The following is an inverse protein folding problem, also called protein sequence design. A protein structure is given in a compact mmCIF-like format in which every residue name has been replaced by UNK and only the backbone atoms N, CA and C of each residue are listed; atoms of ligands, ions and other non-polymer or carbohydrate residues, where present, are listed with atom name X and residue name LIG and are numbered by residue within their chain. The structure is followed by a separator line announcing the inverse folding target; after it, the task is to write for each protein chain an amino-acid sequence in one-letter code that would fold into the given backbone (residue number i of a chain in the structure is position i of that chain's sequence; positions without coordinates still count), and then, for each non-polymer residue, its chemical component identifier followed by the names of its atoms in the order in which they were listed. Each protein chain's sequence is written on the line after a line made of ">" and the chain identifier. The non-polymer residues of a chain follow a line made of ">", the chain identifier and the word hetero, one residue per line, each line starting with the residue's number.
data_IF_789482669468
#
_entry.id   IF_789482669468
#
_cell.length_a   1.000
_cell.length_b   1.000
_cell.length_c   1.000
_cell.angle_alpha   90.00
_cell.angle_beta   90.00
_cell.angle_gamma   90.00
#
_symmetry.space_group_name_H-M   'P 1'
#
loop_
_entity.id
_entity.type
_entity.pdbx_description
1 polymer ?
#
# COMPACT_ATOMS: atom_id res chain seq x y z
N UNK A 1 6.70 38.14 7.65
CA UNK A 1 7.31 36.98 7.11
C UNK A 1 8.09 38.03 5.62
N UNK A 2 9.57 37.79 6.07
CA UNK A 2 10.30 38.31 5.21
C UNK A 2 10.71 37.94 4.19
N UNK A 3 11.25 38.05 3.18
CA UNK A 3 11.94 37.17 2.03
C UNK A 3 12.70 35.50 2.47
N UNK A 4 14.02 36.35 3.49
CA UNK A 4 14.81 35.40 3.98
C UNK A 4 13.37 34.11 4.84
N UNK A 5 12.88 34.75 5.63
CA UNK A 5 11.87 33.87 6.12
C UNK A 5 11.16 32.34 5.08
N UNK A 6 11.00 32.94 3.97
CA UNK A 6 10.26 32.07 3.25
C UNK A 6 11.43 31.26 2.51
N UNK A 7 12.52 31.47 2.39
CA UNK A 7 13.70 31.00 1.84
C UNK A 7 14.26 29.56 2.74
N UNK A 8 14.34 30.12 3.96
CA UNK A 8 14.88 29.14 5.16
C UNK A 8 13.45 27.98 5.06
N UNK A 9 11.89 28.53 5.12
CA UNK A 9 11.01 27.81 5.08
C UNK A 9 11.13 26.55 4.16
N UNK A 10 11.49 27.03 2.75
CA UNK A 10 11.72 26.06 1.51
C UNK A 10 12.49 25.28 1.68
N UNK A 11 13.89 26.04 2.79
CA UNK A 11 14.90 24.72 2.43
C UNK A 11 14.72 23.41 3.71
N UNK A 12 13.97 24.17 4.85
CA UNK A 12 14.18 22.99 5.82
C UNK A 12 12.79 22.04 5.39
N UNK A 13 12.01 22.82 3.93
CA UNK A 13 10.89 21.38 3.74
C UNK A 13 11.67 20.98 2.62
N UNK A 14 12.61 20.99 1.90
CA UNK A 14 13.48 20.07 0.81
C UNK A 14 14.26 19.30 1.64
N UNK A 15 14.87 19.89 2.74
CA UNK A 15 15.77 19.24 3.62
C UNK A 15 15.40 17.61 4.42
N UNK A 16 14.22 17.50 3.92
CA UNK A 16 12.92 16.49 5.00
C UNK A 16 13.85 15.38 3.96
N UNK A 17 13.58 15.66 2.31
CA UNK A 17 13.52 14.68 1.17
C UNK A 17 14.73 14.01 1.02
N UNK A 18 14.76 13.32 1.94
CA UNK A 18 16.48 12.52 2.10
C UNK A 18 16.59 11.32 1.31
N UNK A 19 17.62 10.89 0.52
CA UNK A 19 17.46 9.87 -0.16
C UNK A 19 18.43 8.94 0.47
N UNK A 20 18.62 7.79 0.85
CA UNK A 20 18.82 6.80 1.39
C UNK A 20 20.64 6.44 1.01
N UNK A 21 21.19 6.39 1.71
CA UNK A 21 22.83 6.33 1.33
C UNK A 21 23.15 5.59 0.34
N UNK A 22 22.49 4.03 -0.31
CA UNK A 22 23.09 3.16 -0.91
C UNK A 22 22.33 3.80 -2.38
N UNK A 23 21.18 4.92 -2.62
CA UNK A 23 20.76 5.49 -3.50
C UNK A 23 21.88 5.72 -4.69
N UNK A 24 22.18 5.37 -5.90
CA UNK A 24 23.18 5.12 -7.30
C UNK A 24 23.59 6.42 -7.23
N UNK A 25 24.48 7.33 -7.40
CA UNK A 25 25.24 8.63 -7.12
C UNK A 25 24.81 9.56 -8.36
N UNK A 26 24.57 8.64 -9.52
CA UNK A 26 23.68 9.71 -10.81
C UNK A 26 22.23 10.09 -10.54
N UNK A 27 21.73 9.20 -9.67
CA UNK A 27 20.20 9.66 -9.40
C UNK A 27 20.51 10.47 -8.20
N UNK A 28 21.71 10.46 -7.03
CA UNK A 28 21.43 11.31 -5.72
C UNK A 28 22.01 12.90 -6.57
N UNK A 29 22.79 12.89 -7.61
CA UNK A 29 23.51 14.57 -7.90
C UNK A 29 22.32 15.25 -8.52
N UNK A 30 21.21 14.43 -9.57
CA UNK A 30 20.00 14.99 -10.02
C UNK A 30 19.28 15.11 -8.90
N UNK A 31 18.87 14.52 -8.01
CA UNK A 31 18.03 15.00 -6.82
C UNK A 31 18.38 16.06 -6.25
N UNK A 32 20.08 16.46 -5.88
CA UNK A 32 20.19 17.29 -5.15
C UNK A 32 20.20 18.78 -5.92
N UNK A 33 19.86 18.65 -7.21
CA UNK A 33 20.22 19.35 -8.29
C UNK A 33 18.62 20.23 -8.10
N UNK A 34 17.92 19.49 -8.09
CA UNK A 34 16.78 19.66 -7.94
C UNK A 34 16.09 20.56 -6.81
N UNK A 35 17.17 20.06 -5.56
CA UNK A 35 16.67 20.53 -4.53
C UNK A 35 16.78 21.91 -4.65
N UNK A 36 18.72 22.41 -4.90
CA UNK A 36 19.31 23.45 -5.11
C UNK A 36 18.25 24.18 -6.20
N UNK A 37 17.84 23.95 -7.53
CA UNK A 37 16.89 24.49 -8.60
C UNK A 37 15.65 25.05 -7.38
N UNK A 38 15.12 24.48 -6.44
CA UNK A 38 13.54 24.43 -5.72
C UNK A 38 14.02 25.38 -5.26
N UNK A 39 15.09 25.95 -4.37
CA UNK A 39 15.17 26.79 -3.27
C UNK A 39 15.32 28.15 -3.72
N UNK A 40 15.97 27.87 -4.87
CA UNK A 40 16.30 29.31 -6.15
C UNK A 40 14.65 30.06 -6.40
N UNK A 41 13.82 29.12 -6.86
CA UNK A 41 12.42 29.32 -6.96
C UNK A 41 11.67 30.24 -6.48
N UNK A 42 12.51 30.65 -5.26
CA UNK A 42 11.81 31.97 -4.73
C UNK A 42 12.24 33.56 -5.01
N UNK A 43 13.45 33.17 -6.04
CA UNK A 43 13.64 34.20 -6.92
C UNK A 43 13.23 33.91 -8.41
N UNK A 44 12.95 33.50 -8.34
CA UNK A 44 12.46 32.50 -10.29
C UNK A 44 11.43 32.03 -10.44
N UNK A 45 10.38 32.24 -10.29
CA UNK A 45 9.13 31.11 -10.20
C UNK A 45 9.23 29.80 -11.05
N UNK A 46 8.78 30.47 -12.35
CA UNK A 46 9.14 29.31 -13.49
C UNK A 46 10.11 28.15 -12.69
N UNK A 47 11.12 28.14 -12.11
CA UNK A 47 12.04 27.08 -11.37
C UNK A 47 11.08 26.20 -10.88
N UNK A 48 10.63 26.54 -10.30
CA UNK A 48 9.15 25.42 -9.71
C UNK A 48 8.48 24.71 -10.89
N UNK A 49 8.67 24.95 -12.12
CA UNK A 49 7.95 24.48 -12.62
C UNK A 49 8.87 23.55 -13.81
N UNK A 50 10.29 23.84 -13.79
CA UNK A 50 11.01 23.41 -14.26
C UNK A 50 11.52 21.95 -13.34
N UNK A 51 12.05 22.53 -12.31
CA UNK A 51 11.79 21.30 -10.89
C UNK A 51 10.65 20.23 -10.95
N UNK A 52 9.66 20.36 -11.38
CA UNK A 52 8.41 19.53 -11.69
C UNK A 52 8.98 18.41 -12.63
N UNK A 53 9.17 19.29 -14.22
CA UNK A 53 9.41 18.90 -15.17
C UNK A 53 10.52 17.75 -14.82
N UNK A 54 11.54 18.20 -14.42
CA UNK A 54 13.14 17.69 -14.13
C UNK A 54 12.84 16.18 -13.29
N UNK A 55 11.57 16.47 -12.51
CA UNK A 55 11.41 15.56 -11.16
C UNK A 55 11.06 14.48 -12.04
N UNK A 56 10.14 14.25 -13.07
CA UNK A 56 9.99 13.59 -14.09
C UNK A 56 10.61 12.81 -15.36
N UNK A 57 11.87 13.62 -15.11
CA UNK A 57 12.79 12.71 -15.82
C UNK A 57 13.93 12.00 -15.08
N UNK A 58 14.11 12.47 -13.50
CA UNK A 58 14.82 11.72 -12.43
C UNK A 58 14.01 10.85 -11.85
N UNK A 59 12.91 10.57 -12.37
CA UNK A 59 12.07 9.33 -11.70
C UNK A 59 12.34 8.20 -12.99
N UNK A 60 13.00 8.37 -13.87
CA UNK A 60 13.43 7.49 -15.32
C UNK A 60 14.71 7.22 -15.07
N UNK A 61 15.40 8.27 -14.40
CA UNK A 61 17.07 7.85 -14.61
C UNK A 61 16.66 6.78 -13.51
N UNK A 62 16.39 7.45 -12.46
CA UNK A 62 16.66 6.37 -10.88
C UNK A 62 16.18 4.64 -10.99
N UNK A 63 15.04 4.71 -12.05
CA UNK A 63 14.65 3.44 -12.56
C UNK A 63 15.29 2.75 -13.32
N UNK A 64 16.35 3.61 -14.15
CA UNK A 64 17.35 3.19 -15.17
C UNK A 64 18.44 2.44 -14.35
N UNK A 65 19.09 3.71 -13.28
CA UNK A 65 20.19 3.30 -12.06
C UNK A 65 19.69 1.55 -11.26
N UNK A 66 18.42 1.88 -10.73
CA UNK A 66 18.33 0.93 -10.12
C UNK A 66 18.04 -0.54 -11.45
N UNK A 67 17.24 -0.25 -12.19
CA UNK A 67 17.79 -2.05 -13.00
C UNK A 67 19.15 -2.14 -13.29
N UNK A 68 20.33 -1.10 -13.66
CA UNK A 68 21.65 -1.51 -14.09
C UNK A 68 21.70 -2.20 -12.58
N UNK A 69 21.57 -1.74 -11.07
CA UNK A 69 22.12 -2.20 -10.35
C UNK A 69 21.90 -3.60 -9.77
N UNK A 70 20.58 -3.80 -10.46
CA UNK A 70 20.04 -5.17 -9.96
C UNK A 70 20.92 -6.43 -10.92
N UNK A 71 21.16 -5.83 -11.90
CA UNK A 71 21.25 -6.94 -13.33
C UNK A 71 22.92 -6.70 -13.50
N UNK A 72 23.75 -5.99 -12.63
CA UNK A 72 25.04 -5.85 -12.53
C UNK A 72 25.86 -7.21 -12.61
N UNK A 73 26.78 -6.80 -13.53
CA UNK A 73 27.48 -8.29 -14.26
C UNK A 73 26.98 -9.09 -14.24
N UNK A 74 25.33 -9.48 -14.96
CA UNK A 74 24.86 -10.47 -15.42
C UNK A 74 24.31 -10.34 -16.40
N UNK A 75 24.01 -11.21 -17.72
CA UNK A 75 22.88 -11.49 -18.36
C UNK A 75 21.82 -11.13 -18.60
N UNK A 76 21.21 -10.47 -18.66
CA UNK A 76 19.30 -10.35 -19.02
C UNK A 76 19.22 -11.13 -20.16
N UNK A 77 18.10 -12.20 -19.67
CA UNK A 77 17.88 -13.12 -20.46
C UNK A 77 16.20 -12.19 -21.36
N UNK A 78 16.80 -12.45 -22.29
CA UNK A 78 15.71 -11.75 -23.72
C UNK A 78 14.96 -12.36 -24.27
N UNK A 79 13.51 -12.51 -24.30
CA UNK A 79 12.68 -13.55 -25.04
C UNK A 79 12.26 -12.73 -26.26
N UNK A 80 12.07 -12.83 -27.56
CA UNK A 80 11.82 -12.59 -28.96
C UNK A 80 10.36 -12.97 -29.05
N UNK A 81 9.58 -12.14 -30.27
CA UNK A 81 8.43 -12.44 -30.80
C UNK A 81 8.20 -13.38 -30.77
N UNK A 82 8.96 -14.32 -31.35
CA UNK A 82 9.34 -15.47 -31.80
C UNK A 82 10.09 -17.02 -30.92
N UNK A 83 10.00 -16.14 -29.76
CA UNK A 83 10.14 -17.11 -28.75
C UNK A 83 11.43 -17.42 -28.53
N UNK A 84 12.51 -17.03 -29.03
CA UNK A 84 13.93 -17.26 -29.34
C UNK A 84 14.48 -16.55 -28.35
N UNK A 85 15.54 -17.25 -27.57
CA UNK A 85 16.18 -16.42 -26.18
C UNK A 85 17.14 -15.61 -26.60
N UNK A 86 18.18 -14.52 -26.07
CA UNK A 86 18.89 -13.55 -26.10
C UNK A 86 19.81 -13.32 -24.88
N UNK A 87 20.96 -13.17 -24.81
CA UNK A 87 21.34 -12.89 -23.84
C UNK A 87 22.07 -11.63 -23.55
N UNK A 88 21.82 -10.65 -22.99
CA UNK A 88 22.15 -8.71 -23.37
C UNK A 88 23.15 -8.78 -21.77
N UNK A 89 24.51 -8.67 -21.93
CA UNK A 89 25.03 -7.96 -20.91
C UNK A 89 25.08 -7.08 -20.16
N UNK A 90 24.50 -6.70 -19.14
CA UNK A 90 24.19 -5.54 -18.25
C UNK A 90 25.89 -4.80 -18.13
N UNK A 91 26.18 -3.96 -18.57
CA UNK A 91 27.32 -2.77 -18.34
C UNK A 91 26.96 -1.73 -18.17
N UNK A 92 25.81 -0.88 -18.91
CA UNK A 92 24.96 0.25 -18.54
C UNK A 92 23.43 -0.10 -18.70
N UNK A 93 22.69 0.73 -18.31
CA UNK A 93 21.66 0.72 -19.36
C UNK A 93 21.30 0.68 -20.45
N UNK A 94 22.18 1.98 -21.12
CA UNK A 94 22.18 2.48 -22.52
C UNK A 94 22.39 1.46 -23.07
N UNK A 95 23.62 0.96 -23.04
CA UNK A 95 24.23 -0.37 -23.73
C UNK A 95 23.26 -1.26 -24.19
N UNK A 96 22.33 -2.28 -23.08
CA UNK A 96 21.69 -2.84 -22.81
C UNK A 96 20.47 -2.43 -23.88
N UNK A 97 19.94 -0.99 -23.10
CA UNK A 97 18.88 -0.49 -24.04
C UNK A 97 19.04 -0.40 -25.47
N UNK A 98 19.99 0.07 -26.44
CA UNK A 98 20.94 -0.42 -27.93
C UNK A 98 20.54 -1.49 -28.01
N UNK A 99 21.37 -2.64 -27.39
CA UNK A 99 20.84 -4.14 -27.69
C UNK A 99 19.84 -4.73 -27.74
N UNK A 100 19.04 -4.38 -26.99
CA UNK A 100 16.97 -4.46 -26.96
C UNK A 100 16.47 -4.10 -27.59
N UNK A 101 17.02 -2.89 -28.57
CA UNK A 101 16.14 -2.58 -29.47
C UNK A 101 16.13 -2.82 -30.85
N UNK A 102 16.85 -3.64 -30.67
CA UNK A 102 17.36 -4.47 -32.23
C UNK A 102 16.06 -5.70 -31.65
N UNK A 103 15.85 -6.22 -30.57
CA UNK A 103 15.25 -7.36 -30.11
C UNK A 103 13.57 -7.01 -30.22
N UNK A 104 12.68 -7.10 -31.46
CA UNK A 104 11.55 -7.14 -31.42
C UNK A 104 10.12 -7.75 -30.69
N UNK A 105 9.23 -6.99 -30.13
CA UNK A 105 8.28 -7.82 -29.47
C UNK A 105 9.15 -8.69 -27.87
N UNK A 106 9.85 -8.12 -27.20
CA UNK A 106 10.98 -8.08 -26.32
C UNK A 106 10.14 -8.17 -25.11
N UNK A 107 10.22 -9.68 -24.88
CA UNK A 107 10.12 -10.09 -23.37
C UNK A 107 11.48 -10.03 -22.11
N UNK A 108 11.58 -9.72 -21.31
CA UNK A 108 12.40 -9.62 -20.20
C UNK A 108 12.42 -11.11 -19.11
N UNK A 109 13.32 -11.82 -18.49
CA UNK A 109 13.20 -12.64 -17.53
C UNK A 109 13.13 -12.05 -15.79
N UNK A 110 12.08 -11.87 -15.06
CA UNK A 110 12.51 -11.44 -14.20
C UNK A 110 13.53 -12.22 -13.15
N UNK A 111 14.21 -11.65 -12.19
CA UNK A 111 15.06 -12.03 -11.06
C UNK A 111 13.98 -12.59 -10.32
N UNK A 112 13.31 -12.21 -9.64
CA UNK A 112 12.35 -12.97 -8.54
C UNK A 112 11.73 -14.05 -8.83
N UNK A 113 11.00 -14.07 -9.96
CA UNK A 113 9.63 -15.04 -10.08
C UNK A 113 10.29 -15.86 -11.26
N UNK A 114 11.51 -15.41 -11.74
CA UNK A 114 12.06 -16.28 -13.29
C UNK A 114 10.66 -16.19 -14.33
N UNK A 115 9.51 -15.48 -14.25
CA UNK A 115 8.13 -15.17 -15.11
C UNK A 115 9.12 -14.74 -16.27
N UNK A 116 8.76 -14.25 -17.58
CA UNK A 116 8.74 -13.88 -19.20
C UNK A 116 7.91 -12.35 -18.52
N UNK A 117 8.00 -11.26 -18.68
CA UNK A 117 7.05 -9.77 -18.99
C UNK A 117 7.37 -9.29 -20.06
N UNK A 118 6.54 -8.58 -20.68
CA UNK A 118 6.67 -7.70 -21.58
C UNK A 118 7.72 -6.87 -21.22
N UNK A 119 8.77 -6.39 -21.85
CA UNK A 119 9.56 -4.74 -21.11
C UNK A 119 9.56 -3.99 -22.66
N UNK A 120 9.88 -3.08 -22.66
CA UNK A 120 10.17 -1.83 -23.72
C UNK A 120 10.97 -1.05 -23.41
N UNK A 121 11.93 -0.93 -22.33
CA UNK A 121 12.96 -0.08 -21.91
C UNK A 121 12.65 1.22 -21.79
N UNK A 122 11.41 1.61 -21.67
CA UNK A 122 10.90 3.14 -21.71
C UNK A 122 10.87 3.40 -20.18
N UNK A 123 10.15 4.29 -19.28
CA UNK A 123 9.36 4.35 -17.93
C UNK A 123 8.60 3.33 -17.62
N UNK A 124 7.13 3.01 -19.17
CA UNK A 124 6.33 2.33 -18.67
C UNK A 124 6.71 0.91 -18.70
N UNK A 125 7.65 0.72 -19.19
CA UNK A 125 8.00 -0.49 -19.24
C UNK A 125 9.34 -1.24 -17.85
N UNK A 126 9.88 -0.08 -17.21
CA UNK A 126 11.11 0.50 -16.03
C UNK A 126 9.87 0.13 -15.38
N UNK A 127 8.61 0.78 -14.91
CA UNK A 127 7.75 1.06 -13.75
C UNK A 127 6.97 -0.83 -13.83
N UNK A 128 6.68 -1.23 -14.81
CA UNK A 128 6.46 -2.55 -14.88
C UNK A 128 7.18 -3.52 -14.27
N UNK A 129 8.30 -3.43 -14.79
CA UNK A 129 9.47 -4.14 -14.26
C UNK A 129 9.48 -3.79 -12.55
N UNK A 130 9.75 -3.02 -12.30
CA UNK A 130 9.69 -2.92 -11.05
C UNK A 130 8.57 -3.27 -9.90
N UNK A 131 7.02 -2.95 -10.52
CA UNK A 131 6.67 -3.83 -9.64
C UNK A 131 6.61 -5.27 -9.68
N UNK A 132 6.81 -5.53 -10.59
CA UNK A 132 6.80 -7.58 -10.68
C UNK A 132 7.97 -7.75 -9.78
N UNK A 133 9.42 -6.97 -9.87
CA UNK A 133 10.11 -7.02 -8.64
C UNK A 133 9.92 -7.39 -7.43
N UNK A 134 9.05 -6.54 -7.16
CA UNK A 134 8.55 -6.21 -5.38
C UNK A 134 8.97 -5.11 -5.28
N UNK A 135 9.65 -4.19 -6.00
CA UNK A 135 10.39 -3.03 -5.91
C UNK A 135 9.46 -1.62 -5.40
N UNK A 136 8.19 -1.87 -6.18
CA UNK A 136 7.41 -0.93 -5.98
C UNK A 136 6.08 -1.58 -5.44
N UNK A 137 5.65 -1.00 -4.41
CA UNK A 137 3.87 -1.91 -3.86
C UNK A 137 2.65 -0.77 -4.10
N UNK A 138 1.91 -1.32 -3.17
CA UNK A 138 0.64 -0.36 -3.14
C UNK A 138 -0.37 -0.68 -4.18
N UNK A 139 -1.79 -0.74 -4.17
CA UNK A 139 -2.25 -1.31 -4.99
C UNK A 139 -2.99 0.67 -5.25
N UNK A 140 -3.18 1.17 -4.74
CA UNK A 140 -3.42 2.63 -4.78
C UNK A 140 -2.64 3.33 -5.34
N UNK A 141 -1.01 3.36 -5.38
CA UNK A 141 0.17 4.07 -5.98
C UNK A 141 0.16 3.17 -7.40
N UNK A 142 -0.45 2.20 -7.78
CA UNK A 142 -0.74 1.41 -9.17
C UNK A 142 -1.44 2.14 -10.35
N UNK A 143 -2.28 3.27 -10.09
CA UNK A 143 -3.41 4.66 -10.67
C UNK A 143 -1.63 5.36 -10.58
N UNK A 144 -0.88 5.81 -10.14
CA UNK A 144 -0.14 6.91 -10.44
C UNK A 144 1.10 6.52 -11.65
N UNK A 145 1.30 5.06 -12.02
CA UNK A 145 2.25 4.95 -12.64
C UNK A 145 1.44 5.71 -13.77
N UNK A 146 0.55 5.52 -14.35
CA UNK A 146 -0.47 6.17 -15.30
C UNK A 146 -0.02 7.81 -15.44
N UNK A 147 -0.48 8.42 -14.79
CA UNK A 147 0.00 9.34 -14.28
C UNK A 147 1.00 10.25 -14.46
N UNK A 148 2.40 9.40 -13.74
CA UNK A 148 3.78 9.44 -13.98
C UNK A 148 4.17 9.56 -15.37
N UNK A 149 3.97 8.24 -16.59
CA UNK A 149 3.72 8.20 -17.87
C UNK A 149 2.83 9.25 -18.38
N UNK A 150 2.10 9.84 -17.95
CA UNK A 150 1.53 11.17 -18.81
C UNK A 150 2.26 12.05 -18.62
N UNK A 151 2.84 12.81 -17.51
CA UNK A 151 3.06 13.47 -17.44
C UNK A 151 4.59 13.73 -17.87
N UNK A 152 5.40 12.60 -17.87
CA UNK A 152 6.34 12.53 -18.59
C UNK A 152 6.70 12.72 -20.01
N UNK A 153 5.73 12.11 -20.74
CA UNK A 153 5.02 12.57 -22.24
C UNK A 153 4.30 13.97 -22.55
N UNK A 154 4.07 14.68 -21.33
CA UNK A 154 3.87 16.01 -21.37
C UNK A 154 4.97 16.99 -21.94
N UNK A 155 5.91 16.77 -20.75
CA UNK A 155 7.32 16.99 -20.78
C UNK A 155 8.08 16.85 -21.65
N UNK A 156 8.34 15.29 -22.45
CA UNK A 156 8.39 15.71 -23.61
C UNK A 156 7.75 15.77 -24.67
N UNK A 157 6.97 16.44 -25.06
CA UNK A 157 6.04 16.72 -26.23
C UNK A 157 5.63 18.64 -25.95
N UNK A 158 5.97 18.72 -24.97
CA UNK A 158 5.71 20.05 -24.49
C UNK A 158 4.51 20.58 -24.97
N UNK A 159 3.99 21.55 -23.59
CA UNK A 159 2.84 22.56 -23.68
C UNK A 159 3.05 23.46 -22.72
N UNK A 160 3.09 24.86 -22.60
CA UNK A 160 3.32 25.98 -21.66
C UNK A 160 2.38 25.50 -20.09
N UNK A 161 3.37 25.44 -19.34
CA UNK A 161 2.36 25.51 -18.15
C UNK A 161 3.11 25.84 -16.86
N UNK A 162 1.86 26.19 -15.75
CA UNK A 162 2.98 26.73 -14.55
C UNK A 162 2.67 26.31 -13.80
N UNK A 163 3.54 25.72 -12.52
CA UNK A 163 2.82 24.74 -11.43
C UNK A 163 3.71 25.59 -10.10
N UNK A 164 2.74 25.45 -8.92
CA UNK A 164 2.97 26.14 -7.72
C UNK A 164 4.19 25.73 -6.86
N UNK A 165 5.41 26.28 -5.97
CA UNK A 165 5.91 25.87 -5.04
C UNK A 165 5.50 24.74 -4.60
N UNK A 166 4.13 24.54 -4.21
CA UNK A 166 3.77 23.51 -3.28
C UNK A 166 3.49 21.97 -3.96
N UNK A 167 3.38 22.25 -5.38
CA UNK A 167 2.93 21.33 -6.47
C UNK A 167 4.27 20.71 -6.34
N UNK A 168 5.83 21.52 -6.98
CA UNK A 168 6.93 20.86 -6.86
C UNK A 168 7.66 20.56 -6.05
N UNK A 169 6.99 20.85 -4.30
CA UNK A 169 7.62 20.14 -3.43
C UNK A 169 6.97 18.65 -3.36
N UNK A 170 5.66 18.84 -3.84
CA UNK A 170 5.18 17.28 -3.75
C UNK A 170 5.98 16.18 -4.73
N UNK A 171 5.96 16.88 -5.81
CA UNK A 171 6.70 16.58 -6.79
C UNK A 171 8.07 15.68 -6.24
N UNK A 172 8.75 16.39 -5.40
CA UNK A 172 10.27 16.00 -4.67
C UNK A 172 10.06 14.92 -3.43
N UNK A 173 9.02 15.10 -3.11
CA UNK A 173 8.68 14.13 -1.38
C UNK A 173 8.47 12.86 -2.54
N UNK A 174 7.04 13.04 -3.15
CA UNK A 174 7.12 12.03 -4.06
C UNK A 174 8.25 11.19 -4.46
N UNK A 175 8.75 11.56 -5.39
CA UNK A 175 10.19 11.73 -5.92
C UNK A 175 11.23 10.90 -5.38
N UNK A 176 11.57 11.54 -4.09
CA UNK A 176 11.97 10.84 -3.02
C UNK A 176 11.73 9.34 -2.25
N UNK A 177 10.11 9.52 -2.13
CA UNK A 177 9.77 8.37 -1.63
C UNK A 177 10.23 7.14 -2.67
N UNK A 178 9.37 7.54 -4.17
CA UNK A 178 10.03 6.47 -4.99
C UNK A 178 11.17 5.72 -5.40
N UNK A 179 12.12 6.75 -5.33
CA UNK A 179 13.39 6.48 -5.17
C UNK A 179 14.19 5.49 -4.08
N UNK A 180 13.63 6.00 -2.96
CA UNK A 180 13.96 5.44 -1.53
C UNK A 180 13.43 4.06 -1.77
N UNK A 181 12.21 3.65 -1.91
CA UNK A 181 11.59 2.58 -2.35
C UNK A 181 12.37 1.62 -3.32
N UNK A 182 12.62 1.93 -3.95
CA UNK A 182 13.42 1.28 -5.78
C UNK A 182 14.78 1.25 -4.68
N UNK A 183 15.20 1.05 -3.83
CA UNK A 183 16.54 0.85 -2.89
C UNK A 183 16.01 -0.02 -1.61
N UNK A 184 15.01 0.02 -1.48
CA UNK A 184 14.42 -1.20 -0.37
C UNK A 184 13.73 -0.17 0.44
N UNK A 185 14.19 1.37 0.54
CA UNK A 185 14.38 2.03 1.73
C UNK A 185 12.68 2.30 2.05
N UNK A 186 11.77 2.25 2.80
CA UNK A 186 10.53 2.88 3.14
C UNK A 186 10.77 4.41 3.54
N UNK A 187 10.06 5.44 3.45
CA UNK A 187 9.82 6.57 4.07
C UNK A 187 8.91 6.77 5.13
N UNK A 188 9.32 7.50 6.41
CA UNK A 188 9.07 7.52 7.28
C UNK A 188 7.92 8.62 7.08
N UNK A 189 6.64 8.33 7.77
CA UNK A 189 5.80 9.43 7.36
C UNK A 189 5.27 9.70 5.57
N UNK A 190 5.73 8.97 4.91
CA UNK A 190 5.88 9.16 3.37
C UNK A 190 4.89 8.68 3.31
N UNK A 191 3.39 9.27 2.05
CA UNK A 191 2.37 9.37 1.30
C UNK A 191 2.42 8.33 0.61
N UNK A 192 3.33 8.19 -0.54
CA UNK A 192 3.15 6.91 -1.10
C UNK A 192 3.89 4.99 -0.92
N UNK A 193 5.17 5.17 -0.29
CA UNK A 193 5.43 4.22 0.42
C UNK A 193 6.47 5.10 1.74
N UNK A 194 5.11 4.84 3.19
CA UNK A 194 5.12 4.77 4.17
C UNK A 194 5.92 3.76 4.34
N UNK A 195 7.06 3.68 5.37
CA UNK A 195 7.23 3.03 6.93
C UNK A 195 6.56 2.43 7.31
N UNK A 196 6.88 1.22 7.84
CA UNK A 196 5.64 0.33 8.80
C UNK A 196 5.04 1.28 9.74
N UNK A 197 4.19 1.59 10.15
CA UNK A 197 2.75 2.27 10.82
C UNK A 197 3.00 1.69 11.87
N UNK A 198 3.39 2.54 13.40
CA UNK A 198 2.83 2.29 14.47
C UNK A 198 1.54 1.98 15.26
N UNK A 199 1.42 0.93 15.80
CA UNK A 199 0.23 0.67 16.60
C UNK A 199 0.23 0.60 17.55
N UNK A 200 -0.52 0.92 18.67
CA UNK A 200 -0.51 1.38 20.08
C UNK A 200 -1.80 0.38 20.70
N UNK A 201 -1.99 0.21 21.74
CA UNK A 201 -3.13 -0.52 22.39
C UNK A 201 -4.02 0.49 22.71
N UNK A 202 -5.29 0.09 21.81
CA UNK A 202 -6.59 0.93 21.88
C UNK A 202 -7.45 0.70 22.41
N UNK A 203 -7.94 1.13 23.61
CA UNK A 203 -9.49 0.62 24.03
C UNK A 203 -10.74 1.35 23.15
N UNK A 204 -11.94 0.68 22.34
CA UNK A 204 -12.81 0.90 22.20
C UNK A 204 -14.01 0.55 23.00
N UNK A 205 -14.70 2.04 23.93
CA UNK A 205 -16.04 1.58 24.28
C UNK A 205 -16.86 2.06 23.86
N UNK A 206 -18.00 1.53 24.08
CA UNK A 206 -19.12 2.29 23.73
C UNK A 206 -20.55 1.61 25.19
N UNK A 207 -21.71 2.83 25.49
CA UNK A 207 -22.86 2.62 26.01
C UNK A 207 -23.42 1.58 25.68
N UNK A 208 -24.08 1.08 26.80
CA UNK A 208 -25.54 -0.13 26.72
C UNK A 208 -26.19 0.22 25.41
N UNK A 209 -26.94 1.63 25.48
CA UNK A 209 -27.73 1.82 23.96
C UNK A 209 -26.85 1.90 22.91
N UNK A 210 -25.81 2.54 22.72
CA UNK A 210 -24.54 2.35 21.45
C UNK A 210 -25.04 3.36 20.62
N UNK A 211 -24.96 4.75 21.75
CA UNK A 211 -25.62 6.23 21.48
C UNK A 211 -24.03 6.96 21.79
N UNK A 212 -23.33 6.33 22.68
CA UNK A 212 -21.89 7.13 23.33
C UNK A 212 -20.68 5.90 22.77
N UNK A 213 -19.86 6.55 22.13
CA UNK A 213 -18.83 5.92 21.70
C UNK A 213 -17.28 6.55 22.91
N UNK A 214 -16.14 6.04 23.22
CA UNK A 214 -15.03 6.51 23.83
C UNK A 214 -13.60 5.63 22.58
N UNK A 215 -12.51 6.25 22.79
CA UNK A 215 -12.04 5.77 21.73
C UNK A 215 -10.55 6.55 22.50
N UNK A 216 -9.66 5.86 22.76
CA UNK A 216 -8.36 6.13 23.30
C UNK A 216 -7.35 5.18 23.86
N UNK A 217 -6.19 5.54 24.63
CA UNK A 217 -5.33 4.55 24.45
C UNK A 217 -5.42 3.95 25.67
N UNK A 218 -5.37 2.33 25.91
CA UNK A 218 -5.73 1.24 27.07
C UNK A 218 -5.31 1.61 28.19
N UNK A 219 -3.97 2.17 28.21
CA UNK A 219 -3.25 2.88 29.74
C UNK A 219 -4.64 4.06 30.16
N UNK A 220 -5.17 4.93 29.40
CA UNK A 220 -5.62 5.84 30.09
C UNK A 220 -7.23 5.23 30.88
N UNK A 221 -7.48 4.21 30.46
CA UNK A 221 -8.94 3.68 30.90
C UNK A 221 -8.44 3.37 32.40
N UNK A 222 -7.85 3.49 33.39
CA UNK A 222 -7.26 3.64 34.96
C UNK A 222 -7.78 5.07 35.38
N UNK A 223 -7.24 6.26 34.43
CA UNK A 223 -7.63 7.30 34.99
C UNK A 223 -9.38 8.07 34.89
N UNK A 224 -9.82 6.99 33.56
CA UNK A 224 -11.42 7.33 33.35
C UNK A 224 -12.33 6.81 34.33
N UNK A 225 -13.01 8.09 34.84
CA UNK A 225 -14.05 7.76 35.93
C UNK A 225 -15.13 8.11 34.97
N UNK A 226 -15.93 6.63 34.55
CA UNK A 226 -17.33 6.71 33.77
C UNK A 226 -18.43 6.58 35.06
N UNK A 227 -18.99 6.96 34.37
CA UNK A 227 -20.53 7.69 35.56
C UNK A 227 -21.12 6.30 34.91
N UNK A 228 -20.92 6.25 33.39
CA UNK A 228 -21.78 5.30 32.44
C UNK A 228 -21.34 3.91 32.12
N UNK A 229 -22.23 3.04 32.25
CA UNK A 229 -21.52 1.28 31.81
C UNK A 229 -21.32 1.36 30.17
N UNK A 230 -19.95 1.47 30.26
CA UNK A 230 -19.64 1.04 28.73
C UNK A 230 -18.97 -0.48 28.53
N UNK A 231 -18.95 -1.51 27.43
CA UNK A 231 -18.79 -2.46 27.25
C UNK A 231 -17.56 -1.94 26.46
N UNK A 232 -16.47 -2.46 26.48
CA UNK A 232 -15.18 -2.14 26.06
C UNK A 232 -14.57 -3.98 25.19
N UNK A 233 -13.86 -3.02 24.08
CA UNK A 233 -12.71 -4.05 23.32
C UNK A 233 -11.20 -3.17 23.61
N UNK A 234 -10.46 -4.36 23.49
CA UNK A 234 -8.98 -3.74 23.58
C UNK A 234 -8.31 -3.92 22.17
N UNK A 235 -7.99 -3.51 21.31
CA UNK A 235 -7.04 -3.79 19.83
C UNK A 235 -5.92 -3.15 19.52
N UNK A 236 -4.68 -4.06 18.86
CA UNK A 236 -3.78 -3.11 18.42
C UNK A 236 -3.92 -2.60 17.08
N UNK A 237 -4.29 -1.20 16.82
CA UNK A 237 -4.30 -0.24 15.90
C UNK A 237 -3.83 1.23 15.95
N UNK A 238 -3.41 1.63 14.67
CA UNK A 238 -2.87 3.25 14.10
C UNK A 238 -3.57 4.14 15.00
N UNK A 239 -3.80 4.33 16.36
CA UNK A 239 -3.84 5.53 17.08
C UNK A 239 -2.82 6.45 17.14
N UNK A 240 -2.68 7.50 17.14
CA UNK A 240 -2.19 8.63 17.51
C UNK A 240 -2.87 10.06 17.15
N UNK A 241 -3.20 10.72 18.51
CA UNK A 241 -4.18 11.62 17.97
C UNK A 241 -3.28 13.02 17.87
N UNK A 242 -3.61 13.58 16.97
CA UNK A 242 -2.72 14.65 16.18
C UNK A 242 -1.65 14.55 15.32
N UNK A 243 -1.53 12.54 15.38
CA UNK A 243 -0.88 12.31 14.26
C UNK A 243 -1.81 11.09 13.16
N UNK A 244 -0.97 10.33 12.42
CA UNK A 244 -1.65 9.10 12.32
C UNK A 244 -3.04 8.40 12.88
N UNK A 245 -3.97 8.42 12.19
CA UNK A 245 -5.03 7.77 13.25
C UNK A 245 -6.02 7.19 11.79
N UNK A 246 -6.42 5.74 12.37
CA UNK A 246 -7.12 5.11 11.27
C UNK A 246 -8.65 5.60 11.15
N UNK A 247 -9.34 6.45 9.95
CA UNK A 247 -10.47 6.99 10.04
C UNK A 247 -11.54 6.13 9.99
N UNK A 248 -11.34 4.57 9.87
CA UNK A 248 -12.08 3.71 10.44
C UNK A 248 -12.81 2.60 11.52
N UNK A 249 -11.30 3.01 12.59
CA UNK A 249 -11.13 2.23 13.61
C UNK A 249 -12.75 2.56 14.03
N UNK A 250 -13.87 3.07 14.47
CA UNK A 250 -15.13 2.57 14.72
C UNK A 250 -15.51 1.68 13.89
N UNK A 251 -15.49 1.09 13.06
CA UNK A 251 -15.86 0.28 12.12
C UNK A 251 -15.46 -1.17 12.58
N UNK A 252 -14.60 -1.04 13.74
CA UNK A 252 -13.83 -2.42 13.77
C UNK A 252 -14.73 -3.77 13.84
N UNK A 253 -14.53 -5.03 13.20
CA UNK A 253 -14.85 -6.14 13.18
C UNK A 253 -13.72 -7.21 13.50
N UNK A 254 -14.01 -7.77 14.69
CA UNK A 254 -12.40 -8.63 14.79
C UNK A 254 -12.34 -9.52 14.17
N UNK A 255 -13.47 -10.02 13.38
CA UNK A 255 -13.11 -11.15 12.07
C UNK A 255 -13.07 -10.44 10.94
N UNK A 256 -12.57 -8.75 10.26
CA UNK A 256 -12.84 -8.94 9.09
C UNK A 256 -11.80 -7.71 9.64
N UNK A 257 -10.97 -7.54 7.71
CA UNK A 257 -10.82 -6.07 7.50
C UNK A 257 -11.80 -4.99 7.14
N UNK A 258 -12.07 -4.78 8.08
CA UNK A 258 -12.75 -3.11 8.16
C UNK A 258 -12.03 -1.93 8.30
N UNK A 259 -10.98 -2.00 8.88
CA UNK A 259 -10.24 -0.95 9.08
C UNK A 259 -9.20 -0.26 7.53
N UNK A 260 -9.13 0.98 7.63
CA UNK A 260 -8.13 1.72 6.72
C UNK A 260 -6.93 0.68 6.77
N UNK A 261 -6.58 0.72 8.40
CA UNK A 261 -5.01 -0.13 8.67
C UNK A 261 -5.04 -1.45 9.47
N UNK A 262 -4.52 -2.38 9.04
CA UNK A 262 -4.61 -3.48 9.84
C UNK A 262 -4.62 -3.18 11.31
N UNK A 263 -5.34 -3.73 11.85
CA UNK A 263 -6.13 -3.96 13.49
C UNK A 263 -6.33 -5.55 13.84
N UNK A 264 -5.98 -5.69 15.36
CA UNK A 264 -5.75 -6.47 15.70
C UNK A 264 -6.64 -6.85 17.18
N UNK A 265 -7.73 -7.96 16.81
CA UNK A 265 -8.30 -8.18 18.10
C UNK A 265 -7.51 -8.94 19.17
N UNK A 266 -7.58 -8.24 20.60
CA UNK A 266 -6.71 -8.30 21.30
C UNK A 266 -7.63 -9.05 22.66
N UNK A 267 -9.00 -8.13 23.30
CA UNK A 267 -9.59 -8.76 24.38
C UNK A 267 -10.61 -7.75 24.40
N UNK A 268 -11.81 -8.48 24.57
CA UNK A 268 -13.43 -7.95 25.37
C UNK A 268 -14.27 -8.92 24.20
N UNK A 269 -15.29 -8.43 24.09
CA UNK A 269 -15.86 -7.34 24.89
C UNK A 269 -16.16 -7.65 26.65
N UNK A 270 -15.70 -6.78 27.22
CA UNK A 270 -16.04 -6.51 28.82
C UNK A 270 -16.29 -5.09 29.71
N UNK A 271 -15.99 -5.43 30.84
CA UNK A 271 -16.35 -3.93 31.62
C UNK A 271 -14.76 -3.42 31.48
N UNK A 272 -15.16 -2.01 32.05
CA UNK A 272 -13.61 -1.25 32.11
C UNK A 272 -12.53 -1.85 33.17
N UNK A 273 -13.79 -2.42 34.45
CA UNK A 273 -12.29 -2.85 35.48
C UNK A 273 -12.14 -4.32 34.90
N UNK A 274 -12.47 -5.12 34.17
CA UNK A 274 -12.06 -6.15 33.12
C UNK A 274 -11.00 -5.74 32.66
N UNK A 275 -11.20 -4.96 31.59
CA UNK A 275 -10.14 -4.60 30.95
C UNK A 275 -8.69 -4.21 31.43
N UNK A 276 -8.86 -3.41 32.53
CA UNK A 276 -7.49 -3.04 33.39
C UNK A 276 -7.04 -4.35 34.07
N UNK A 277 -7.90 -4.78 34.50
CA UNK A 277 -7.48 -6.46 35.43
C UNK A 277 -6.65 -7.01 34.14
N UNK A 278 -7.16 -7.08 33.10
CA UNK A 278 -6.52 -8.02 31.94
C UNK A 278 -5.34 -7.21 31.26
N UNK A 279 -5.37 -5.86 31.49
CA UNK A 279 -4.11 -5.07 30.99
C UNK A 279 -2.97 -5.16 31.83
N UNK A 280 -2.88 -5.38 33.00
CA UNK A 280 -2.32 -5.58 33.90
C UNK A 280 -1.58 -6.80 34.22
N UNK A 281 -2.48 -7.95 34.03
CA UNK A 281 -1.93 -9.31 33.84
C UNK A 281 -0.87 -9.54 32.49
N UNK A 282 -1.31 -8.86 31.58
CA UNK A 282 -0.99 -9.43 29.96
C UNK A 282 -0.09 -8.32 29.20
N UNK A 283 0.16 -7.10 30.19
CA UNK A 283 0.99 -6.18 29.41
C UNK A 283 1.27 -6.10 28.09
N UNK A 284 0.13 -5.93 26.84
CA UNK A 284 -0.08 -6.42 25.45
C UNK A 284 0.93 -4.95 24.98
N UNK A 285 2.03 -5.08 23.98
CA UNK A 285 3.08 -4.41 23.45
C UNK A 285 2.33 -3.73 21.78
N UNK A 286 2.87 -2.29 22.18
CA UNK A 286 2.79 -1.68 20.72
C UNK A 286 3.52 -2.95 19.49
N UNK A 287 3.53 -2.57 18.02
CA UNK A 287 3.87 -3.19 17.22
C UNK A 287 4.06 -2.23 16.13
N UNK A 288 4.47 -2.86 14.89
CA UNK A 288 4.94 -1.48 13.44
C UNK A 288 3.88 -2.49 12.45
N UNK A 289 3.61 -2.57 11.77
CA UNK A 289 2.34 -2.86 10.27
C UNK A 289 3.24 -2.08 9.08
N UNK A 290 3.52 -3.06 8.53
CA UNK A 290 3.09 -2.82 6.73
C UNK A 290 1.04 -2.67 6.44
N UNK A 291 0.93 -1.78 5.26
CA UNK A 291 -0.07 -1.94 5.05
C UNK A 291 -0.81 -1.96 3.76
N UNK A 292 0.63 -1.37 3.47
CA UNK A 292 0.42 -1.62 1.80
C UNK A 292 0.20 -3.22 0.56
N UNK A 293 -0.21 -3.60 0.08
CA UNK A 293 -0.20 -5.09 -1.16
C UNK A 293 -1.08 -6.00 0.26
N UNK A 294 -1.64 -5.84 1.14
CA UNK A 294 -2.36 -6.61 2.10
C UNK A 294 -2.88 -7.69 1.24
N UNK A 295 -2.80 -9.41 1.43
CA UNK A 295 -3.68 -10.59 1.11
C UNK A 295 -5.16 -10.27 2.39
N UNK A 296 -5.94 -10.39 1.50
CA UNK A 296 -6.88 -10.85 2.34
C UNK A 296 -8.05 -11.37 1.50
N UNK A 297 -8.94 -12.16 1.84
CA UNK A 297 -10.05 -13.55 1.57
C UNK A 297 -11.49 -12.82 1.65
N UNK A 298 -11.66 -13.03 0.49
CA UNK A 298 -13.35 -12.75 0.78
C UNK A 298 -14.37 -13.96 0.21
N UNK A 299 -15.34 -14.25 0.88
CA UNK A 299 -16.04 -15.49 0.82
C UNK A 299 -17.71 -15.07 0.20
N UNK A 300 -17.72 -15.90 -1.04
CA UNK A 300 -19.06 -15.46 -1.57
C UNK A 300 -19.74 -17.13 -1.58
N UNK A 301 -20.85 -16.43 -0.85
CA UNK A 301 -21.97 -18.15 -0.30
C UNK A 301 -23.19 -18.00 -0.73
N UNK A 302 -24.22 -18.71 -1.59
CA UNK A 302 -25.86 -17.56 -1.72
C UNK A 302 -25.43 -16.59 -2.65
N UNK A 303 -24.49 -16.59 -3.17
CA UNK A 303 -24.90 -15.02 -4.11
C UNK A 303 -24.55 -14.03 -3.20
N UNK A 304 -24.04 -13.85 -2.11
CA UNK A 304 -24.02 -13.02 -1.46
C UNK A 304 -21.88 -12.62 -0.83
N UNK A 305 -21.82 -11.56 -1.11
CA UNK A 305 -20.54 -10.71 -1.15
C UNK A 305 -20.31 -11.22 0.60
N UNK A 306 -19.12 -11.86 0.93
CA UNK A 306 -19.14 -11.19 2.68
C UNK A 306 -18.24 -10.42 2.69
N UNK A 307 -17.60 -10.32 3.77
CA UNK A 307 -16.46 -9.11 4.48
C UNK A 307 -15.22 -9.80 3.98
N UNK A 308 -13.69 -8.57 3.39
CA UNK A 308 -13.00 -9.02 3.82
C UNK A 308 -12.74 -9.69 5.05
N UNK A 309 -11.47 -10.49 5.17
CA UNK A 309 -11.08 -10.87 6.45
C UNK A 309 -9.40 -11.06 6.13
N UNK A 310 -8.69 -10.99 7.29
CA UNK A 310 -7.11 -11.80 7.38
C UNK A 310 -7.27 -13.21 7.02
N UNK A 311 -5.90 -13.67 6.32
CA UNK A 311 -5.88 -15.24 6.16
C UNK A 311 -5.98 -16.06 7.08
N UNK A 312 -5.81 -15.81 7.77
CA UNK A 312 -5.25 -16.51 9.55
C UNK A 312 -6.64 -16.48 10.48
N UNK A 313 -7.28 -15.52 10.33
CA UNK A 313 -8.84 -15.53 10.84
C UNK A 313 -9.67 -16.53 9.90
N UNK A 314 -9.65 -16.30 8.06
CA UNK A 314 -10.12 -17.25 7.32
C UNK A 314 -10.14 -18.82 7.75
N UNK A 315 -8.30 -18.69 7.95
CA UNK A 315 -8.42 -20.44 7.88
C UNK A 315 -8.81 -20.55 9.97
N UNK A 316 -8.76 -19.86 10.66
CA UNK A 316 -9.49 -19.96 11.63
C UNK A 316 -10.97 -20.52 11.75
N UNK A 317 -11.86 -19.94 10.85
CA UNK A 317 -13.23 -20.44 10.94
C UNK A 317 -13.57 -21.99 10.85
N UNK A 318 -14.36 -21.93 11.31
CA UNK A 318 -14.98 -24.14 11.53
C UNK A 318 -15.67 -24.07 10.31
N UNK A 319 -15.37 -25.46 10.11
CA UNK A 319 -15.73 -26.26 8.39
C UNK A 319 -16.51 -25.58 7.64
N UNK A 320 -17.95 -25.70 8.67
CA UNK A 320 -19.07 -25.25 8.40
C UNK A 320 -19.42 -24.03 7.75
N UNK A 321 -18.27 -23.09 7.87
CA UNK A 321 -18.67 -21.98 7.14
C UNK A 321 -17.71 -21.82 6.05
N UNK A 322 -17.13 -22.62 5.81
CA UNK A 322 -16.82 -23.29 4.21
C UNK A 322 -16.94 -23.43 3.42
N UNK A 323 -17.98 -24.49 3.48
CA UNK A 323 -18.24 -25.23 2.60
C UNK A 323 -19.56 -24.33 1.75
N UNK A 324 -19.67 -25.07 0.36
CA UNK A 324 -20.87 -24.40 -0.94
C UNK A 324 -20.05 -23.18 -0.70
N UNK A 325 -19.21 -22.43 -0.86
CA UNK A 325 -18.67 -21.05 -1.03
C UNK A 325 -17.16 -21.18 -2.07
N UNK A 326 -17.07 -20.23 -2.85
CA UNK A 326 -16.14 -20.07 -3.61
C UNK A 326 -15.41 -18.35 -3.16
N UNK A 327 -14.16 -18.34 -2.97
CA UNK A 327 -13.27 -17.91 -2.32
C UNK A 327 -12.68 -16.97 -3.02
N UNK A 328 -12.05 -15.82 -3.13
CA UNK A 328 -11.78 -14.76 -3.30
C UNK A 328 -10.02 -14.51 -2.86
N UNK A 329 -8.81 -14.62 -3.44
CA UNK A 329 -7.95 -14.29 -2.85
C UNK A 329 -7.48 -13.06 -3.59
N UNK A 330 -7.52 -11.64 -2.72
CA UNK A 330 -7.06 -10.14 -3.14
C UNK A 330 -6.07 -9.46 -2.74
N UNK A 331 -5.38 -9.09 -3.14
CA UNK A 331 -4.33 -7.69 -2.83
C UNK A 331 -5.20 -6.51 -3.29
N UNK A 332 -4.68 -5.73 -1.60
CA UNK A 332 -5.28 -4.50 -1.94
C UNK A 332 -4.63 -3.36 -0.27
N UNK A 333 -4.47 -2.51 -0.38
CA UNK A 333 -3.83 -1.59 0.53
C UNK A 333 -5.00 -1.42 1.59
N UNK A 334 -6.26 -1.64 0.96
CA UNK A 334 -7.26 -1.25 2.29
C UNK A 334 -8.27 -2.46 2.19
N UNK A 335 -8.96 -3.01 3.13
CA UNK A 335 -9.67 -4.07 3.50
C UNK A 335 -11.00 -4.12 2.43
N UNK A 336 -11.66 -2.91 2.73
CA UNK A 336 -12.91 -2.29 2.00
C UNK A 336 -12.96 -2.34 0.40
N UNK A 337 -11.78 -2.15 0.03
CA UNK A 337 -11.65 -2.16 -1.54
C UNK A 337 -11.86 -3.26 -2.09
N UNK A 338 -11.46 -4.72 -1.32
CA UNK A 338 -11.82 -5.87 -1.78
C UNK A 338 -13.70 -6.29 -2.04
N UNK A 339 -14.07 -5.19 -0.99
CA UNK A 339 -15.68 -5.71 -1.20
C UNK A 339 -16.31 -5.16 -1.93
N UNK A 340 -15.84 -3.73 -2.06
CA UNK A 340 -16.49 -2.99 -3.53
C UNK A 340 -15.79 -3.37 -4.74
N UNK A 341 -14.75 -4.35 -5.07
CA UNK A 341 -13.90 -5.00 -6.24
C UNK A 341 -15.25 -6.10 -6.54
N UNK A 342 -15.40 -6.87 -5.83
CA UNK A 342 -16.14 -8.43 -5.87
C UNK A 342 -17.55 -7.61 -6.14
N UNK A 343 -18.19 -6.89 -5.03
CA UNK A 343 -19.35 -6.47 -5.60
C UNK A 343 -19.89 -6.00 -7.14
N UNK A 344 -18.65 -4.85 -7.79
CA UNK A 344 -19.17 -4.43 -9.00
C UNK A 344 -18.52 -5.96 -9.61
N UNK A 345 -17.68 -6.77 -9.76
CA UNK A 345 -17.61 -8.27 -10.41
C UNK A 345 -18.64 -9.03 -10.19
N UNK A 346 -19.35 -9.21 -8.82
CA UNK A 346 -20.66 -10.18 -9.28
C UNK A 346 -21.93 -9.56 -9.65
N UNK A 347 -21.86 -8.05 -9.62
CA UNK A 347 -22.89 -7.31 -10.39
C UNK A 347 -22.86 -7.07 -11.09
N UNK A 348 -21.98 -7.84 -12.48
CA UNK A 348 -21.83 -7.84 -13.58
C UNK A 348 -21.44 -6.32 -14.23
N UNK A 349 -20.76 -5.37 -13.56
CA UNK A 349 -20.16 -3.88 -14.00
C UNK A 349 -18.99 -4.83 -14.28
N UNK A 350 -19.11 -4.01 -16.29
CA UNK A 350 -18.33 -4.80 -16.81
C UNK A 350 -16.89 -3.81 -17.22
N UNK A 351 -16.44 -3.35 -16.21
CA UNK A 351 -15.12 -2.62 -16.37
C UNK A 351 -13.84 -3.15 -14.97
N UNK A 352 -14.70 -3.88 -14.25
CA UNK A 352 -14.49 -4.55 -13.25
C UNK A 352 -13.46 -6.26 -13.53
N UNK A 353 -11.97 -6.70 -13.61
CA UNK A 353 -11.46 -7.98 -13.87
C UNK A 353 -11.85 -8.86 -12.42
N UNK A 354 -12.64 -10.17 -12.88
CA UNK A 354 -12.40 -10.87 -12.46
C UNK A 354 -11.01 -11.84 -11.49
N UNK A 355 -9.87 -11.51 -12.42
CA UNK A 355 -8.74 -11.93 -12.74
C UNK A 355 -7.35 -11.25 -12.52
N UNK A 356 -6.47 -11.10 -11.93
CA UNK A 356 -5.61 -10.65 -11.83
C UNK A 356 -5.55 -9.19 -11.50
N UNK A 357 -4.72 -8.27 -12.18
CA UNK A 357 -4.93 -6.85 -11.76
C UNK A 357 -6.10 -6.07 -12.63
N UNK A 358 -6.93 -5.11 -11.79
CA UNK A 358 -8.03 -4.43 -11.98
C UNK A 358 -7.75 -3.34 -12.74
N UNK A 359 -7.92 -2.71 -13.59
CA UNK A 359 -8.14 -1.49 -14.51
C UNK A 359 -8.82 -0.14 -13.33
N UNK A 360 -10.06 -0.74 -12.96
CA UNK A 360 -11.05 0.11 -12.91
C UNK A 360 -10.74 0.29 -10.99
N UNK A 361 -10.06 -0.06 -10.40
CA UNK A 361 -9.76 0.03 -8.83
C UNK A 361 -8.68 -0.11 -8.29
N UNK A 362 -8.04 -0.17 -7.31
CA UNK A 362 -6.61 -0.60 -6.48
C UNK A 362 -7.15 -2.09 -6.23
N UNK A 363 -6.85 -3.22 -6.91
CA UNK A 363 -7.34 -4.24 -6.38
C UNK A 363 -6.92 -5.49 -7.09
N UNK A 364 -6.33 -6.01 -7.02
CA UNK A 364 -5.34 -7.60 -8.39
C UNK A 364 -6.29 -8.71 -7.68
N UNK A 365 -7.08 -9.38 -8.20
CA UNK A 365 -7.69 -10.86 -7.91
C UNK A 365 -6.34 -11.95 -8.45
N UNK A 366 -5.62 -12.35 -6.96
CA UNK A 366 -4.75 -13.26 -7.02
C UNK A 366 -5.50 -14.61 -7.70
N UNK A 367 -6.53 -14.76 -6.81
CA UNK A 367 -7.34 -16.30 -6.85
C UNK A 367 -8.76 -16.56 -6.76
N UNK A 368 -9.25 -17.31 -7.12
CA UNK A 368 -10.59 -18.02 -7.37
C UNK A 368 -10.69 -19.35 -7.11
N UNK A 369 -11.56 -19.81 -5.75
CA UNK A 369 -11.36 -21.57 -6.02
C UNK A 369 -12.33 -21.60 -4.65
N UNK A 370 -12.02 -23.23 -4.11
CA UNK A 370 -12.64 -23.77 -2.99
C UNK A 370 -11.39 -22.94 -1.91
N UNK A 371 -12.09 -22.99 -1.13
CA UNK A 371 -11.55 -22.41 0.53
C UNK A 371 -9.84 -23.04 0.71
N UNK A 372 -9.61 -24.21 -0.01
CA UNK A 372 -8.01 -25.18 0.55
C UNK A 372 -7.07 -23.92 -0.94
N UNK A 373 -7.99 -23.88 -1.92
CA UNK A 373 -6.68 -23.30 -3.23
C UNK A 373 -6.45 -21.93 -2.78
N UNK A 374 -7.80 -21.24 -2.15
CA UNK A 374 -7.86 -20.06 -1.91
C UNK A 374 -6.46 -19.75 -0.24
N UNK A 375 -6.79 -20.88 0.77
CA UNK A 375 -5.30 -20.51 1.29
C UNK A 375 -4.00 -20.99 0.97
N UNK A 376 -3.85 -22.06 -0.31
CA UNK A 376 -2.83 -21.94 -0.79
C UNK A 376 -2.17 -20.77 -1.96
N UNK A 377 -3.51 -20.17 -2.47
CA UNK A 377 -3.08 -19.00 -3.12
C UNK A 377 -2.93 -17.66 -2.09
N UNK A 378 -3.34 -17.73 -1.33
CA UNK A 378 -2.61 -17.00 0.20
C UNK A 378 -1.41 -16.67 0.42
N UNK A 379 -1.07 -18.34 1.06
CA UNK A 379 0.06 -18.37 1.34
C UNK A 379 1.10 -18.13 0.05
N UNK A 380 1.22 -18.74 -1.04
CA UNK A 380 1.56 -18.44 -2.34
C UNK A 380 2.33 -16.74 -2.19
N UNK A 381 1.62 -15.99 -1.69
CA UNK A 381 1.27 -14.62 -1.81
C UNK A 381 2.14 -13.84 -0.53
N UNK A 382 2.87 -15.10 0.35
CA UNK A 382 3.14 -14.22 1.09
C UNK A 382 2.89 -13.83 3.12
N UNK A 383 1.41 -14.33 2.84
CA UNK A 383 0.42 -14.42 3.87
C UNK A 383 0.46 -15.04 4.62
N UNK A 384 0.78 -15.18 5.80
CA UNK A 384 0.54 -15.75 7.01
C UNK A 384 -0.95 -16.25 7.12
N UNK A 385 -0.90 -17.79 7.24
CA UNK A 385 -2.42 -18.66 6.97
C UNK A 385 -2.87 -19.75 8.40
N UNK A 386 -1.51 -19.45 9.48
CA UNK A 386 -1.74 -20.11 10.58
C UNK A 386 -2.92 -19.85 10.92
N UNK A 387 -3.93 -20.55 11.77
CA UNK A 387 -5.37 -20.61 11.87
C UNK A 387 -5.29 -19.68 13.32
N UNK A 388 -5.80 -18.98 13.37
CA UNK A 388 -6.53 -17.94 14.46
C UNK A 388 -8.26 -17.46 14.71
N UNK A 389 -8.27 -18.62 15.89
CA UNK A 389 -9.64 -17.64 16.40
C UNK A 389 -9.96 -16.64 17.32
N UNK A 390 -10.83 -16.24 16.50
CA UNK A 390 -11.34 -14.56 16.79
C UNK A 390 -12.80 -14.62 17.53
N UNK A 391 -13.60 -13.82 18.63
CA UNK A 391 -14.91 -13.94 19.25
C UNK A 391 -15.85 -12.92 17.64
N UNK A 392 -16.75 -13.27 17.87
CA UNK A 392 -17.42 -12.39 16.55
C UNK A 392 -18.05 -11.20 17.67
N UNK A 393 -17.14 -10.69 16.92
CA UNK A 393 -17.24 -8.92 17.95
C UNK A 393 -16.35 -7.83 16.88
N UNK A 394 -17.73 -6.98 17.26
CA UNK A 394 -18.08 -6.18 16.59
C UNK A 394 -18.33 -4.57 16.92
N UNK A 395 -17.74 -3.56 16.59
CA UNK A 395 -18.30 -1.90 17.00
C UNK A 395 -19.50 -1.89 16.71
N UNK A 396 -20.49 -1.36 17.83
CA UNK A 396 -22.23 -1.46 17.15
C UNK A 396 -22.30 0.02 15.91
N UNK A 397 -21.04 0.22 15.32
CA UNK A 397 -21.43 1.01 14.04
C UNK A 397 -21.07 0.67 12.86
N UNK A 398 -20.51 -1.05 13.21
CA UNK A 398 -20.36 -1.83 11.90
C UNK A 398 -22.38 -1.80 10.91
N UNK A 399 -22.65 -0.89 11.01
CA UNK A 399 -23.74 -0.55 10.26
C UNK A 399 -23.75 -0.34 8.83
N UNK A 400 -22.31 -0.63 7.87
CA UNK A 400 -22.64 -0.29 6.66
C UNK A 400 -22.64 -1.36 5.79
N UNK A 401 -22.76 -2.60 6.30
CA UNK A 401 -23.16 -3.42 5.44
C UNK A 401 -24.11 -4.91 6.21
N UNK A 402 -25.03 -4.59 5.43
CA UNK A 402 -26.35 -5.86 5.47
C UNK A 402 -25.87 -7.61 5.25
N UNK A 403 -25.45 -8.04 6.33
CA UNK A 403 -24.80 -9.45 6.23
C UNK A 403 -26.31 -10.01 6.41
N UNK A 404 -26.28 -11.52 6.16
CA UNK A 404 -27.28 -12.20 6.05
C UNK A 404 -27.53 -12.76 7.69
N UNK A 405 -28.79 -13.09 7.81
CA UNK A 405 -28.98 -13.45 9.87
C UNK A 405 -28.29 -14.23 9.93
N UNK A 406 -27.78 -14.45 10.71
CA UNK A 406 -27.14 -15.44 11.56
C UNK A 406 -27.99 -16.70 11.25
N UNK A 407 -27.28 -17.72 10.64
CA UNK A 407 -27.84 -19.27 10.81
C UNK A 407 -28.42 -19.68 12.15
N UNK A 408 -29.83 -19.58 12.35
CA UNK A 408 -29.70 -20.46 13.50
C UNK A 408 -29.79 -21.43 14.26
N UNK A 409 -29.28 -21.29 15.48
CA UNK A 409 -28.26 -22.39 15.71
C UNK A 409 -28.81 -23.82 15.51
#
# INVERSE_FOLDING_TARGET
>A
MTPEDAVDYHQQLIARFRLADDVAESTRNKFGQLGIAYAHGVLCYELFTLVEDAAQLTLEQALRDRFAAQYHGQAIEVRDRRKHEHQIAMTSFNDFFYSFREIRGAEIRLAASREWVTFNGTLAGLLTWARREGLLGGQRNRSLDRVWRDLRNMVAHGAYHLVSPVEAARSLSDLSEVINRLWGHPTPGGRLYPAPLSRSIVAIGWSDSGDKITLGYADDLVEISDEENFTYVLVRAVFCPGGATDPNLLNFDARSATTTFPTQYIWGPGSRDEAVVWLDGHHPQPDECDYLDQVVLVRIHGGQVGLPMYPRIAAGLPPKEHRDSTWYVLRVDRGLDALAHLRAVVGTAAEHAAEGECRACPVETLARGDFTAALKAASNAGADTTPLRVPDVRTPFTRFIPLPAPLQR
#
